data_IF_456059491392
#
_entry.id   IF_456059491392
#
_cell.length_a   1.000
_cell.length_b   1.000
_cell.length_c   1.000
_cell.angle_alpha   90.00
_cell.angle_beta   90.00
_cell.angle_gamma   90.00
#
_symmetry.space_group_name_H-M   'P 1'
#
loop_
_entity.id
_entity.type
_entity.pdbx_description
1 polymer ?
#
# COMPACT_ATOMS: atom_id res chain seq x y z
N UNK A 1 -2.02 9.11 -12.25
CA UNK A 1 -3.35 8.74 -11.52
C UNK A 1 -3.22 9.77 -10.40
N UNK A 2 -4.08 9.99 -9.88
CA UNK A 2 -3.89 10.98 -8.84
C UNK A 2 -4.19 10.25 -7.84
N UNK A 3 -3.88 11.20 -6.70
CA UNK A 3 -3.63 10.35 -4.80
C UNK A 3 -4.76 9.99 -4.87
N UNK A 4 -5.91 9.92 -5.25
CA UNK A 4 -7.36 9.44 -5.08
C UNK A 4 -7.25 8.16 -5.28
N UNK A 5 -7.08 7.94 -6.48
CA UNK A 5 -6.86 6.35 -7.36
C UNK A 5 -5.94 5.62 -6.74
N UNK A 6 -5.23 6.49 -6.31
CA UNK A 6 -3.69 5.01 -5.84
C UNK A 6 -4.46 4.91 -4.34
N UNK A 7 -5.03 5.41 -3.63
CA UNK A 7 -5.22 5.35 -2.15
C UNK A 7 -6.16 4.05 -2.11
N UNK A 8 -7.35 4.48 -3.26
CA UNK A 8 -8.45 3.48 -3.61
C UNK A 8 -7.86 1.93 -3.44
N UNK A 9 -6.91 1.99 -4.85
CA UNK A 9 -6.03 1.00 -5.33
C UNK A 9 -5.28 0.06 -3.95
N UNK A 10 -4.92 1.09 -3.38
CA UNK A 10 -4.22 0.58 -2.41
C UNK A 10 -4.70 -0.48 -1.04
N UNK A 11 -6.10 0.45 -0.94
CA UNK A 11 -7.02 0.13 0.24
C UNK A 11 -8.09 -1.42 -0.43
N UNK A 12 -8.05 -1.52 -1.47
CA UNK A 12 -8.54 -2.71 -2.32
C UNK A 12 -7.40 -3.62 -2.38
N UNK A 13 -6.56 -3.26 -2.37
CA UNK A 13 -5.26 -4.49 -2.27
C UNK A 13 -5.30 -4.88 -0.86
N UNK A 14 -5.29 -4.21 0.24
CA UNK A 14 -5.29 -4.56 1.40
C UNK A 14 -6.74 -5.30 2.03
N UNK A 15 -7.69 -4.66 1.29
CA UNK A 15 -8.87 -5.61 1.49
C UNK A 15 -9.15 -6.73 1.04
N UNK A 16 -8.81 -6.92 -0.08
CA UNK A 16 -8.11 -8.25 -0.86
C UNK A 16 -7.58 -9.34 -0.33
N UNK A 17 -6.76 -9.03 0.52
CA UNK A 17 -5.86 -10.00 1.25
C UNK A 17 -5.76 -10.30 2.21
N UNK A 18 -6.30 -9.39 3.08
CA UNK A 18 -6.97 -9.21 4.53
C UNK A 18 -8.66 -9.06 4.47
N UNK A 19 -9.21 -9.74 5.31
CA UNK A 19 -10.60 -9.57 5.61
C UNK A 19 -10.87 -7.97 6.01
N UNK A 20 -10.51 -7.23 6.05
CA UNK A 20 -10.31 -5.90 6.06
C UNK A 20 -11.55 -5.35 5.52
N UNK A 21 -12.35 -4.17 5.11
CA UNK A 21 -12.94 -3.80 4.31
C UNK A 21 -12.44 -2.54 3.81
N UNK A 22 -12.62 -2.12 2.62
CA UNK A 22 -11.88 -0.96 1.99
C UNK A 22 -11.99 0.32 2.88
N UNK A 23 -13.30 0.15 2.75
CA UNK A 23 -13.82 1.76 3.44
C UNK A 23 -13.58 1.78 4.81
N UNK A 24 -13.31 1.09 5.82
CA UNK A 24 -13.08 1.05 6.91
C UNK A 24 -11.29 1.21 7.20
N UNK A 25 -10.72 1.21 5.99
CA UNK A 25 -9.34 1.59 6.62
C UNK A 25 -8.96 3.39 5.90
N UNK A 26 -8.34 3.47 7.34
CA UNK A 26 -8.18 4.79 7.13
C UNK A 26 -6.95 5.50 6.31
N UNK A 27 -6.73 6.47 5.60
CA UNK A 27 -5.91 7.10 4.86
C UNK A 27 -4.56 6.97 6.00
N UNK A 28 -4.88 7.44 7.21
CA UNK A 28 -3.76 7.29 7.95
C UNK A 28 -3.71 5.80 8.88
N UNK A 29 -3.86 4.91 8.45
CA UNK A 29 -4.01 3.48 9.28
C UNK A 29 -2.86 3.32 8.97
N UNK A 30 -2.28 2.80 10.29
CA UNK A 30 -0.58 2.36 10.71
C UNK A 30 -1.20 0.49 10.16
N UNK A 31 -0.31 -0.37 9.16
CA UNK A 31 -0.32 -1.62 8.76
C UNK A 31 -0.23 -2.61 9.92
N UNK A 32 0.42 -2.37 11.01
CA UNK A 32 0.50 -3.21 12.00
C UNK A 32 -0.07 -2.58 13.76
N UNK A 33 -0.37 -1.47 13.52
CA UNK A 33 -1.11 -0.91 14.81
C UNK A 33 -2.76 -0.92 14.58
N UNK A 34 -3.26 -0.27 13.33
CA UNK A 34 -4.41 -0.16 13.24
C UNK A 34 -4.94 -1.20 12.54
N UNK A 35 -4.32 -1.79 11.57
CA UNK A 35 -4.55 -2.99 10.89
C UNK A 35 -4.31 -4.49 11.31
N UNK A 36 -3.46 -4.50 11.72
CA UNK A 36 -2.99 -5.28 12.77
C UNK A 36 -2.55 -6.58 11.57
N UNK A 37 -1.59 -5.89 10.29
CA UNK A 37 -1.34 -7.10 9.45
C UNK A 37 0.51 -7.73 10.04
N UNK A 38 0.45 -8.73 9.64
CA UNK A 38 2.25 -8.81 10.04
C UNK A 38 3.21 -8.58 8.65
N UNK A 39 4.12 -8.91 9.07
CA UNK A 39 5.57 -9.00 7.70
C UNK A 39 4.69 -10.00 6.45
N UNK A 40 4.07 -11.25 6.85
CA UNK A 40 4.18 -11.54 5.73
C UNK A 40 2.54 -11.31 4.84
N UNK A 41 1.82 -10.64 5.26
CA UNK A 41 0.98 -10.10 4.41
C UNK A 41 1.07 -8.65 4.13
N UNK A 42 2.03 -8.26 4.82
CA UNK A 42 2.86 -6.74 3.70
C UNK A 42 2.91 -7.38 2.73
N UNK A 43 4.37 -8.55 2.88
CA UNK A 43 4.91 -8.47 1.71
C UNK A 43 3.52 -9.00 0.83
N UNK A 44 2.53 -9.86 0.80
CA UNK A 44 1.50 -10.22 0.10
C UNK A 44 0.90 -8.93 -0.57
N UNK A 45 0.98 -8.17 0.06
CA UNK A 45 0.06 -6.69 -0.23
C UNK A 45 1.39 -5.96 -0.96
N UNK A 46 2.32 -5.97 -1.34
CA UNK A 46 3.55 -5.51 -1.79
C UNK A 46 3.37 -6.29 -3.50
N UNK A 47 3.48 -7.46 -3.06
CA UNK A 47 3.45 -7.76 -4.37
C UNK A 47 1.82 -7.55 -5.38
N UNK A 48 0.68 -7.21 -4.70
CA UNK A 48 -0.15 -6.90 -5.02
C UNK A 48 -0.12 -5.65 -5.63
N UNK A 49 0.63 -4.88 -4.71
CA UNK A 49 0.47 -2.92 -5.04
C UNK A 49 1.76 -3.05 -6.70
N UNK A 50 2.62 -3.86 -6.76
CA UNK A 50 3.42 -4.47 -7.98
C UNK A 50 3.02 -4.10 -9.14
N UNK A 51 1.87 -5.07 -8.95
CA UNK A 51 0.97 -5.82 -10.13
C UNK A 51 0.50 -4.57 -10.43
N UNK A 52 -0.33 -4.36 -9.68
CA UNK A 52 -1.75 -3.46 -10.49
C UNK A 52 -1.17 -1.70 -10.42
N UNK A 53 -0.09 -1.51 -10.30
CA UNK A 53 1.00 0.12 -10.60
C UNK A 53 2.20 -0.16 -11.81
N UNK A 54 2.38 -1.50 -11.37
CA UNK A 54 3.94 -1.48 -12.53
C UNK A 54 5.11 -1.30 -12.49
N UNK A 55 5.28 -1.12 -11.10
CA UNK A 55 6.29 -0.61 -10.66
C UNK A 55 7.15 -1.85 -9.52
N UNK A 56 8.27 -2.10 -8.75
CA UNK A 56 8.98 -2.73 -7.89
C UNK A 56 8.88 -2.18 -6.40
N UNK A 57 8.49 -2.99 -5.90
CA UNK A 57 8.75 -2.30 -4.53
C UNK A 57 9.82 -3.30 -3.57
N UNK A 58 10.99 -3.04 -3.05
CA UNK A 58 12.13 -3.44 -2.59
C UNK A 58 11.85 -3.75 -0.51
N UNK A 59 12.45 -4.74 -0.55
CA UNK A 59 12.63 -5.10 0.90
C UNK A 59 12.94 -4.08 1.67
N UNK A 60 13.88 -3.08 1.32
CA UNK A 60 13.80 -1.86 1.91
C UNK A 60 12.67 -0.65 1.67
N UNK A 61 12.06 -0.33 0.70
CA UNK A 61 10.58 0.33 0.66
C UNK A 61 9.54 -0.31 1.29
N UNK A 62 9.85 -1.36 1.94
CA UNK A 62 8.46 -2.07 2.77
C UNK A 62 9.49 -1.56 4.19
N UNK A 63 9.91 -1.75 4.97
CA UNK A 63 10.51 -1.32 6.24
C UNK A 63 9.77 0.27 6.25
N UNK A 64 9.62 1.00 4.80
CA UNK A 64 9.66 2.66 5.19
C UNK A 64 7.60 2.80 5.28
N UNK A 65 7.07 1.51 5.10
CA UNK A 65 5.88 1.58 4.47
C UNK A 65 5.08 1.19 5.72
N UNK A 66 4.58 2.49 6.53
CA UNK A 66 4.18 2.00 8.00
C UNK A 66 2.63 2.49 7.88
N UNK A 67 2.26 3.08 6.90
CA UNK A 67 0.62 3.41 6.83
C UNK A 67 0.39 3.67 5.91
N UNK A 68 -0.73 3.80 5.47
CA UNK A 68 -1.72 3.74 4.36
C UNK A 68 -1.15 5.21 3.33
N UNK A 69 -0.96 5.99 4.11
CA UNK A 69 -0.19 7.22 3.29
C UNK A 69 0.85 7.23 2.79
N UNK A 70 1.73 6.40 3.57
CA UNK A 70 3.40 5.98 3.30
C UNK A 70 3.10 5.31 2.18
N UNK A 71 2.63 4.70 1.53
CA UNK A 71 2.34 3.84 0.71
C UNK A 71 2.28 4.47 -0.88
N UNK A 72 0.76 5.30 -0.68
CA UNK A 72 0.51 6.05 -1.48
C UNK A 72 1.85 6.86 -1.99
N UNK A 73 2.49 7.83 -0.74
CA UNK A 73 3.60 8.56 -1.31
C UNK A 73 4.11 7.92 -1.76
N UNK A 74 4.74 6.46 -1.38
CA UNK A 74 5.68 5.94 -2.31
C UNK A 74 5.29 5.20 -3.83
N UNK A 75 3.82 5.23 -3.63
CA UNK A 75 3.41 5.37 -5.25
C UNK A 75 3.62 5.91 -6.12
N UNK A 76 3.10 7.34 -5.66
CA UNK A 76 3.67 8.44 -6.37
C UNK A 76 4.74 8.87 -6.79
N UNK A 77 5.47 8.60 -5.82
CA UNK A 77 6.63 9.01 -6.54
C UNK A 77 7.53 8.19 -7.30
N UNK A 78 7.03 6.67 -7.40
CA UNK A 78 7.41 5.72 -8.07
C UNK A 78 7.08 5.78 -9.97
N UNK A 79 5.56 6.06 -9.56
CA UNK A 79 5.00 6.66 -10.78
C UNK A 79 5.75 8.12 -11.19
N UNK A 80 6.14 8.68 -10.87
CA UNK A 80 6.96 10.06 -11.50
C UNK A 80 7.99 10.14 -11.34
N UNK A 81 8.85 9.58 -11.08
CA UNK A 81 10.36 9.52 -10.22
C UNK A 81 11.19 8.83 -11.54
N UNK A 82 10.67 8.02 -12.83
CA UNK A 82 11.38 7.76 -13.79
C UNK A 82 11.14 8.40 -14.95
N UNK A 83 12.36 9.42 -14.39
CA UNK A 83 12.88 10.36 -15.26
C UNK A 83 14.53 10.22 -15.72
#
# INVERSE_FOLDING_TARGET
>A
MDEREICNKIKEAIAKISDIDAQDIADTASFKDDLDLDSLVLLEISVEIEMQFGLEVHEEDLKQLQTVQDAVEFVQQALVGHV
#
